data_IF_948708633712
#
_entry.id   IF_948708633712
#
_cell.length_a   1.000
_cell.length_b   1.000
_cell.length_c   1.000
_cell.angle_alpha   90.00
_cell.angle_beta   90.00
_cell.angle_gamma   90.00
#
_symmetry.space_group_name_H-M   'P 1'
#
loop_
_entity.id
_entity.type
_entity.pdbx_description
1 polymer ?
#
# COMPACT_ATOMS: atom_id res chain seq x y z
N UNK A 1 10.54 -8.37 4.23
CA UNK A 1 8.85 -8.80 4.03
C UNK A 1 8.18 -9.13 2.80
N UNK A 2 8.82 -8.20 1.88
CA UNK A 2 8.21 -8.50 0.08
C UNK A 2 8.82 -9.90 -0.12
N UNK A 3 9.92 -9.76 -0.39
CA UNK A 3 11.05 -10.95 -0.66
C UNK A 3 10.09 -12.30 0.04
N UNK A 4 10.23 -12.64 1.23
CA UNK A 4 9.57 -13.60 1.66
C UNK A 4 8.21 -14.08 1.19
N UNK A 5 7.35 -13.35 0.74
CA UNK A 5 5.82 -13.52 0.56
C UNK A 5 5.89 -13.93 -1.05
N UNK A 6 7.03 -13.05 -1.72
CA UNK A 6 7.22 -13.30 -2.89
C UNK A 6 8.14 -15.06 -3.41
N UNK A 7 8.63 -15.04 -2.35
CA UNK A 7 9.53 -16.34 -2.28
C UNK A 7 8.27 -18.00 -2.03
N UNK A 8 7.35 -17.45 -0.96
CA UNK A 8 6.63 -18.54 -0.81
C UNK A 8 5.13 -18.50 -1.66
N UNK A 9 5.19 -17.58 -2.41
CA UNK A 9 4.05 -17.87 -3.37
C UNK A 9 5.15 -18.60 -4.81
N UNK A 10 6.56 -18.16 -5.21
CA UNK A 10 6.68 -18.79 -5.81
C UNK A 10 6.79 -20.79 -5.79
N UNK A 11 6.81 -20.86 -4.35
CA UNK A 11 6.66 -22.23 -3.97
C UNK A 11 5.83 -23.25 -4.19
N UNK A 12 4.46 -21.82 -4.34
CA UNK A 12 3.47 -22.73 -5.00
C UNK A 12 2.65 -22.19 -5.99
N UNK A 13 3.77 -22.20 -7.09
CA UNK A 13 3.68 -22.08 -8.61
C UNK A 13 3.09 -20.86 -9.22
N UNK A 14 2.84 -19.74 -8.29
CA UNK A 14 2.24 -18.90 -8.92
C UNK A 14 3.36 -17.51 -8.91
N UNK A 15 3.02 -16.50 -10.27
CA UNK A 15 4.11 -15.37 -10.52
C UNK A 15 4.33 -14.45 -9.41
N UNK A 16 5.62 -14.55 -8.71
CA UNK A 16 5.24 -13.57 -7.60
C UNK A 16 5.88 -12.07 -7.77
N UNK A 17 5.65 -11.98 -9.55
CA UNK A 17 5.55 -10.46 -9.69
C UNK A 17 3.80 -10.32 -9.79
N UNK A 18 2.95 -11.05 -9.41
CA UNK A 18 1.53 -10.88 -9.53
C UNK A 18 0.73 -10.61 -8.25
N UNK A 19 1.67 -10.77 -7.40
CA UNK A 19 1.60 -9.71 -5.71
C UNK A 19 1.99 -8.60 -5.46
N UNK A 20 0.89 -7.70 -5.22
CA UNK A 20 1.36 -6.75 -4.13
C UNK A 20 1.18 -6.88 -2.79
N UNK A 21 2.69 -6.16 -2.01
CA UNK A 21 2.43 -6.49 -0.53
C UNK A 21 2.28 -5.21 -0.39
N UNK A 22 1.21 -5.16 0.56
CA UNK A 22 0.75 -3.75 0.89
C UNK A 22 1.18 -3.89 2.57
N UNK A 23 1.49 -2.72 3.13
CA UNK A 23 2.18 -2.80 4.59
C UNK A 23 0.68 -1.89 5.14
N UNK A 24 0.07 -2.05 5.87
CA UNK A 24 -0.77 -1.52 6.59
C UNK A 24 -0.31 -0.46 8.04
N UNK A 25 -0.97 0.98 7.48
CA UNK A 25 -0.27 1.81 8.60
C UNK A 25 -1.54 2.62 9.29
N UNK A 26 -2.04 2.48 10.73
CA UNK A 26 -3.06 3.15 11.39
C UNK A 26 -2.41 4.38 11.46
N UNK A 27 -2.78 5.72 11.09
CA UNK A 27 -2.17 7.19 10.95
C UNK A 27 -2.65 7.51 11.86
N UNK A 28 -2.35 8.36 12.78
CA UNK A 28 -3.04 9.89 13.48
C UNK A 28 -1.93 11.12 13.36
N UNK A 29 -2.74 12.27 12.42
CA UNK A 29 -2.18 12.82 11.85
C UNK A 29 -2.16 14.24 12.26
N UNK A 30 -2.33 13.87 14.02
CA UNK A 30 -2.85 15.37 14.94
C UNK A 30 -2.30 16.92 14.85
N UNK A 31 -2.25 17.56 15.88
CA UNK A 31 -1.70 18.79 15.43
C UNK A 31 -0.34 18.88 15.91
N UNK A 32 0.71 19.57 15.32
CA UNK A 32 1.95 19.34 15.56
C UNK A 32 2.49 19.80 16.76
N UNK A 33 1.57 20.50 17.63
CA UNK A 33 1.83 21.37 18.89
C UNK A 33 2.18 19.96 20.00
N UNK A 34 1.46 18.74 19.99
CA UNK A 34 0.93 17.95 20.64
C UNK A 34 1.27 16.69 20.55
N UNK A 35 2.54 16.60 19.28
CA UNK A 35 2.62 15.78 18.70
C UNK A 35 4.51 14.89 19.13
N UNK A 36 4.07 13.64 20.01
CA UNK A 36 5.52 13.03 20.36
C UNK A 36 6.29 12.97 18.94
N UNK A 37 7.92 12.51 18.94
CA UNK A 37 8.65 12.58 18.13
C UNK A 37 8.29 11.68 17.13
N UNK A 38 8.07 12.23 15.70
CA UNK A 38 7.32 11.27 14.25
C UNK A 38 7.97 9.81 14.68
N UNK A 39 7.23 9.03 14.64
CA UNK A 39 7.95 7.28 14.95
C UNK A 39 6.52 6.42 14.70
N UNK A 40 7.59 4.84 14.50
CA UNK A 40 6.22 3.58 14.31
C UNK A 40 6.47 3.40 16.28
N UNK A 41 4.83 3.29 16.88
CA UNK A 41 4.74 3.10 17.90
C UNK A 41 3.75 1.92 17.89
N UNK A 42 4.20 1.29 19.28
CA UNK A 42 2.77 0.26 19.72
C UNK A 42 1.56 1.21 19.70
N UNK A 43 0.22 1.20 18.34
CA UNK A 43 -0.73 1.93 18.40
C UNK A 43 -1.54 1.73 20.04
N UNK A 44 -2.43 2.69 19.64
CA UNK A 44 -4.01 2.33 20.62
C UNK A 44 -4.71 1.03 19.90
N UNK A 45 -5.24 -0.01 20.92
CA UNK A 45 -5.89 -0.92 20.77
C UNK A 45 -6.62 -1.00 19.30
N UNK A 46 -7.34 0.59 18.66
CA UNK A 46 -8.08 0.60 18.24
C UNK A 46 -6.78 0.58 16.52
N UNK A 47 -5.62 0.46 16.61
CA UNK A 47 -4.77 0.28 15.19
C UNK A 47 -4.63 -1.20 15.36
N UNK A 48 -5.44 -2.22 15.85
CA UNK A 48 -5.62 -3.46 15.47
C UNK A 48 -4.02 -3.64 15.55
N UNK A 49 -3.80 -5.35 14.64
CA UNK A 49 -2.48 -5.69 14.62
C UNK A 49 -1.09 -5.13 13.39
N UNK A 50 -1.95 -3.89 13.65
CA UNK A 50 -0.97 -3.11 12.24
C UNK A 50 -0.32 -2.19 12.99
N UNK A 51 0.81 -1.58 11.99
CA UNK A 51 1.50 -0.79 12.72
C UNK A 51 1.11 0.55 13.21
N UNK A 52 1.06 1.29 14.15
CA UNK A 52 0.75 2.39 13.95
C UNK A 52 2.04 3.56 14.11
N UNK A 53 1.44 4.53 13.79
CA UNK A 53 2.33 6.36 12.79
C UNK A 53 1.49 7.11 13.54
N UNK A 54 2.44 8.01 14.43
CA UNK A 54 1.86 9.25 14.87
C UNK A 54 3.03 10.40 13.84
N UNK A 55 2.54 11.32 13.36
CA UNK A 55 3.42 12.53 12.84
C UNK A 55 2.71 13.44 12.01
N UNK A 56 3.35 14.00 12.01
CA UNK A 56 2.72 15.03 10.61
C UNK A 56 2.61 14.31 8.94
N UNK A 57 1.53 15.20 8.42
CA UNK A 57 1.74 14.14 6.90
C UNK A 57 2.69 14.49 6.35
N UNK A 58 4.00 15.56 6.07
CA UNK A 58 5.21 15.70 6.04
C UNK A 58 5.94 14.41 5.78
N UNK A 59 6.16 14.15 7.13
CA UNK A 59 6.95 12.99 7.83
C UNK A 59 6.35 11.89 7.52
N UNK A 60 5.13 11.39 7.70
CA UNK A 60 4.29 10.38 6.76
C UNK A 60 4.60 9.95 5.20
N UNK A 61 4.88 11.67 4.29
CA UNK A 61 5.57 11.34 3.22
C UNK A 61 6.56 10.89 2.98
N UNK A 62 7.98 11.51 3.89
CA UNK A 62 9.01 10.64 4.11
C UNK A 62 9.17 9.33 4.60
N UNK A 63 8.34 8.56 5.82
CA UNK A 63 8.23 7.58 5.84
C UNK A 63 8.29 6.71 4.70
N UNK A 64 6.96 7.03 4.00
CA UNK A 64 6.73 6.61 2.81
C UNK A 64 7.76 5.98 1.86
N UNK A 65 8.26 7.15 1.31
CA UNK A 65 9.49 7.49 0.63
C UNK A 65 10.55 6.47 0.62
N UNK A 66 10.86 6.63 2.08
CA UNK A 66 12.47 5.93 2.96
C UNK A 66 11.93 4.37 2.09
N UNK A 67 10.56 3.59 2.73
CA UNK A 67 10.66 2.32 2.65
C UNK A 67 10.46 1.86 1.08
N UNK A 68 9.59 2.78 0.36
CA UNK A 68 9.59 2.82 -1.22
C UNK A 68 11.02 2.55 -2.12
N UNK A 69 12.04 3.39 -1.41
CA UNK A 69 13.34 3.37 -1.79
C UNK A 69 14.10 2.19 -1.18
N UNK A 70 13.77 1.93 -0.10
CA UNK A 70 14.57 0.26 0.48
C UNK A 70 13.64 -0.67 -0.49
N UNK A 71 12.43 -0.41 -0.81
CA UNK A 71 11.72 -1.78 -1.72
C UNK A 71 11.17 -2.63 -0.75
N UNK A 72 10.66 -2.51 0.60
CA UNK A 72 10.20 -2.94 1.28
C UNK A 72 8.92 -3.54 1.07
N UNK A 73 7.86 -2.88 0.87
CA UNK A 73 6.67 -3.13 -0.38
C UNK A 73 6.45 -2.51 -1.25
N UNK A 74 5.29 -3.07 -1.77
CA UNK A 74 4.82 -2.78 -2.71
C UNK A 74 3.60 -1.53 -2.72
N UNK A 75 3.19 -1.02 -1.29
CA UNK A 75 2.47 0.05 -1.51
C UNK A 75 1.90 0.43 0.28
N UNK A 76 0.90 0.80 0.84
CA UNK A 76 0.50 1.34 2.02
C UNK A 76 -0.97 0.66 1.94
N UNK A 77 -0.95 0.60 3.12
CA UNK A 77 -3.17 0.81 3.57
C UNK A 77 -2.95 1.77 4.73
N UNK A 78 -3.21 3.11 4.31
CA UNK A 78 -3.42 3.88 5.68
C UNK A 78 -4.85 3.86 6.16
N UNK A 79 -4.63 3.41 7.46
CA UNK A 79 -6.07 3.55 8.34
C UNK A 79 -6.29 4.77 9.50
N UNK A 80 -6.90 5.70 9.05
CA UNK A 80 -6.69 6.97 9.90
C UNK A 80 -7.44 6.87 11.12
N UNK A 81 -7.07 7.30 12.16
CA UNK A 81 -7.53 7.79 13.31
C UNK A 81 -8.85 7.76 13.56
N UNK A 82 -8.79 9.41 13.05
CA UNK A 82 -9.48 10.52 12.99
C UNK A 82 -10.34 10.99 11.96
N UNK A 83 -10.53 9.94 10.95
CA UNK A 83 -10.88 10.18 9.25
C UNK A 83 -11.51 11.66 8.91
N UNK A 84 -12.19 12.35 10.24
CA UNK A 84 -12.25 13.69 9.32
C UNK A 84 -11.38 14.99 9.45
N UNK A 85 -10.43 14.66 10.29
CA UNK A 85 -8.68 15.07 10.06
C UNK A 85 -8.16 14.77 9.39
N UNK A 86 -7.73 13.70 9.53
CA UNK A 86 -6.45 12.63 9.12
C UNK A 86 -6.46 12.56 7.40
N UNK A 87 -7.99 12.80 6.64
CA UNK A 87 -7.77 12.29 6.04
C UNK A 87 -7.58 13.36 4.94
N UNK A 88 -8.19 14.58 5.19
CA UNK A 88 -7.80 15.87 4.98
C UNK A 88 -6.30 16.03 4.63
N UNK A 89 -5.53 16.00 5.82
CA UNK A 89 -4.33 15.77 5.68
C UNK A 89 -3.46 15.36 5.03
N UNK A 90 -3.94 13.39 5.11
CA UNK A 90 -3.21 12.77 3.36
C UNK A 90 -3.41 13.55 2.45
N UNK A 91 -4.49 13.78 2.23
CA UNK A 91 -4.42 14.43 0.60
C UNK A 91 -3.91 15.46 0.34
N UNK A 92 -3.92 16.31 1.02
CA UNK A 92 -3.58 17.80 1.02
C UNK A 92 -2.02 18.13 1.13
N UNK A 93 -1.55 17.33 2.53
CA UNK A 93 0.19 17.26 2.60
C UNK A 93 0.69 15.21 1.69
N UNK A 94 0.17 14.57 2.35
CA UNK A 94 0.99 13.40 2.21
C UNK A 94 0.76 12.96 0.71
N UNK A 95 -0.25 12.55 0.41
CA UNK A 95 -0.03 12.05 -1.21
C UNK A 95 0.28 13.56 -2.16
N UNK A 96 0.16 14.87 -1.86
CA UNK A 96 0.74 15.69 -2.83
C UNK A 96 1.91 15.77 -2.60
N UNK A 97 2.70 15.60 -1.27
CA UNK A 97 3.89 15.40 -1.44
C UNK A 97 4.37 14.26 -2.35
N UNK A 98 4.09 13.14 -2.50
CA UNK A 98 4.20 11.86 -3.00
C UNK A 98 4.36 12.88 -4.55
N UNK A 99 3.50 12.81 -4.90
CA UNK A 99 3.15 13.61 -6.34
C UNK A 99 4.42 14.50 -6.97
N UNK A 100 4.53 15.36 -6.24
CA UNK A 100 5.41 16.10 -6.49
C UNK A 100 7.10 15.03 -6.51
N UNK A 101 7.48 14.07 -5.03
CA UNK A 101 8.11 13.47 -5.55
C UNK A 101 8.62 12.42 -6.55
N UNK A 102 7.36 12.33 -7.17
CA UNK A 102 7.02 10.97 -8.34
C UNK A 102 6.64 9.69 -8.03
N UNK A 103 6.62 9.83 -6.93
CA UNK A 103 6.38 8.31 -5.98
C UNK A 103 4.78 8.15 -5.69
N UNK A 104 4.19 8.95 -6.25
CA UNK A 104 2.30 8.35 -6.32
C UNK A 104 2.17 8.94 -7.53
N UNK A 105 0.87 8.43 -8.77
CA UNK A 105 0.66 8.66 -9.53
C UNK A 105 -0.40 10.01 -9.60
N UNK A 106 -0.35 10.26 -10.29
CA UNK A 106 -1.33 11.92 -10.79
C UNK A 106 -2.72 11.43 -11.61
N UNK A 107 -2.54 9.99 -11.82
CA UNK A 107 -3.69 9.82 -12.73
C UNK A 107 -3.65 8.39 -12.92
N UNK A 108 -4.84 7.62 -12.77
CA UNK A 108 -5.96 6.34 -12.99
C UNK A 108 -5.76 6.17 -14.18
N UNK A 109 -4.59 4.84 -14.67
CA UNK A 109 -5.00 4.22 -15.85
C UNK A 109 -6.28 3.13 -16.00
N UNK A 110 -7.06 3.19 -16.70
CA UNK A 110 -8.06 2.23 -16.67
C UNK A 110 -9.31 2.39 -15.95
N UNK A 111 -10.05 1.34 -15.72
CA UNK A 111 -11.72 1.32 -15.57
C UNK A 111 -12.27 0.63 -14.52
N UNK A 112 -10.79 -0.08 -13.96
CA UNK A 112 -11.11 -1.46 -12.82
C UNK A 112 -9.85 -1.09 -11.58
N UNK A 113 -10.55 -1.61 -10.75
CA UNK A 113 -9.39 -1.85 -9.32
C UNK A 113 -8.08 -2.49 -9.67
N UNK A 114 -8.16 -3.53 -10.62
CA UNK A 114 -6.92 -4.77 -10.91
C UNK A 114 -6.41 -3.62 -11.85
N UNK A 115 -6.56 -2.85 -12.63
CA UNK A 115 -6.09 -1.58 -13.62
C UNK A 115 -5.41 -0.54 -12.65
N UNK A 116 -6.09 -0.01 -11.47
CA UNK A 116 -5.17 0.72 -11.28
C UNK A 116 -4.26 0.13 -9.59
N UNK A 117 -3.79 -0.75 -9.65
CA UNK A 117 -3.09 -2.13 -8.73
C UNK A 117 -2.16 -2.28 -9.58
N UNK A 118 -2.19 -2.13 -10.97
CA UNK A 118 -0.93 -2.75 -12.11
C UNK A 118 -1.16 -4.47 -11.61
N UNK A 119 -2.17 -5.00 -11.59
CA UNK A 119 -2.13 -6.34 -11.78
C UNK A 119 -2.75 -7.38 -13.10
N UNK A 120 -1.61 -7.94 -13.36
CA UNK A 120 -1.94 -9.01 -14.34
C UNK A 120 -3.66 -9.85 -14.08
N UNK A 121 -4.12 -9.94 -15.21
CA UNK A 121 -5.41 -10.61 -15.17
C UNK A 121 -5.07 -12.22 -14.87
N UNK A 122 -4.96 -13.14 -13.95
CA UNK A 122 -5.26 -14.13 -13.99
C UNK A 122 -5.95 -14.90 -14.98
N UNK A 123 -4.94 -16.28 -16.20
CA UNK A 123 -5.87 -16.90 -16.60
C UNK A 123 -7.06 -17.49 -15.99
N UNK A 124 -7.81 -17.75 -16.24
CA UNK A 124 -8.98 -18.76 -16.10
C UNK A 124 -8.68 -20.25 -15.69
N UNK A 125 -8.94 -20.61 -14.85
CA UNK A 125 -8.61 -22.23 -14.73
C UNK A 125 -9.75 -23.00 -15.74
N UNK A 126 -10.92 -22.34 -15.80
CA UNK A 126 -11.94 -23.17 -17.09
C UNK A 126 -11.67 -22.19 -18.47
N UNK A 127 -10.45 -21.25 -18.72
CA UNK A 127 -10.29 -21.44 -20.04
C UNK A 127 -9.26 -21.85 -20.34
N UNK A 128 -8.15 -22.29 -19.83
CA UNK A 128 -7.06 -23.79 -20.09
C UNK A 128 -8.18 -25.12 -20.49
N UNK A 129 -8.73 -25.27 -19.75
CA UNK A 129 -10.10 -26.79 -19.79
C UNK A 129 -11.05 -26.60 -21.48
N UNK A 130 -10.91 -25.14 -21.55
CA UNK A 130 -11.88 -25.06 -23.16
C UNK A 130 -11.01 -25.04 -24.24
N UNK A 131 -9.35 -24.20 -24.07
CA UNK A 131 -8.86 -24.11 -24.88
C UNK A 131 -7.97 -25.95 -25.52
N UNK A 132 -8.11 -27.11 -24.29
CA UNK A 132 -7.83 -28.46 -24.75
C UNK A 132 -8.93 -28.52 -25.27
N UNK A 133 -10.29 -28.94 -24.91
CA UNK A 133 -11.24 -29.22 -25.36
C UNK A 133 -11.91 -28.68 -27.05
N UNK A 134 -10.87 -27.96 -27.38
CA UNK A 134 -11.04 -27.15 -28.48
C UNK A 134 -9.97 -28.00 -29.54
N UNK A 135 -8.92 -28.61 -29.14
CA UNK A 135 -7.82 -28.59 -29.43
C UNK A 135 -8.00 -30.51 -29.55
N UNK A 136 -8.99 -31.24 -29.23
CA UNK A 136 -9.20 -32.61 -29.45
C UNK A 136 -10.26 -32.66 -30.34
#
# INVERSE_FOLDING_TARGET
VRDEVRRKAAAHGRDPGSLRVLVALTVDLGDVETAPEPGLESGPQLAGRGTYFRGGPVDLADLIAQWHRAGAADGFHLTPITPERDLERIVNGTVALLQHRSLFRTFHPGGTLREHLGLVRPASRYAAARTAAKEA
#
